data_IF_682230740636
#
_entry.id   IF_682230740636
#
_cell.length_a   1.000
_cell.length_b   1.000
_cell.length_c   1.000
_cell.angle_alpha   90.00
_cell.angle_beta   90.00
_cell.angle_gamma   90.00
#
_symmetry.space_group_name_H-M   'P 1'
#
loop_
_entity.id
_entity.type
_entity.pdbx_description
1 polymer ?
#
# COMPACT_ATOMS: atom_id res chain seq x y z
N UNK A 1 -6.19 -7.62 -2.18
CA UNK A 1 -5.45 -8.68 -1.71
C UNK A 1 -4.36 -8.54 -1.07
N UNK A 2 -4.03 -9.34 -0.47
CA UNK A 2 -2.62 -9.10 0.58
C UNK A 2 -2.08 -10.06 0.77
N UNK A 3 -0.52 -10.05 0.17
CA UNK A 3 0.52 -11.58 0.51
C UNK A 3 1.71 -10.51 0.90
N UNK A 4 2.49 -11.57 2.30
CA UNK A 4 3.74 -11.59 2.22
C UNK A 4 4.35 -12.96 2.41
N UNK A 5 6.07 -12.17 2.44
CA UNK A 5 6.62 -13.60 2.12
C UNK A 5 7.86 -13.11 3.00
N UNK A 6 8.71 -13.91 4.03
CA UNK A 6 10.02 -13.81 4.24
C UNK A 6 10.73 -14.51 4.53
N UNK A 7 11.97 -14.99 3.89
CA UNK A 7 12.86 -16.38 4.03
C UNK A 7 14.27 -15.41 4.68
N UNK A 8 14.95 -16.31 5.52
CA UNK A 8 16.59 -16.16 5.68
C UNK A 8 17.51 -17.09 4.31
N UNK A 9 18.21 -16.90 4.11
CA UNK A 9 19.56 -17.49 3.77
C UNK A 9 20.39 -17.16 4.25
N UNK A 10 21.13 -18.65 4.29
CA UNK A 10 22.38 -18.59 5.32
C UNK A 10 22.12 -18.62 6.90
N UNK A 11 23.12 -17.90 7.52
CA UNK A 11 23.25 -17.85 9.11
C UNK A 11 22.89 -16.51 9.66
N UNK A 12 22.40 -16.13 10.39
CA UNK A 12 22.34 -15.25 11.23
C UNK A 12 21.20 -15.05 12.20
N UNK A 13 21.29 -13.95 13.13
CA UNK A 13 20.53 -13.48 14.25
C UNK A 13 18.98 -12.77 13.44
N UNK A 14 18.38 -12.96 14.19
CA UNK A 14 16.80 -12.70 13.72
C UNK A 14 15.83 -12.21 14.57
N UNK A 15 15.26 -11.07 14.57
CA UNK A 15 13.92 -10.61 15.10
C UNK A 15 12.66 -10.26 14.00
N UNK A 16 11.53 -10.92 14.32
CA UNK A 16 10.81 -10.88 13.20
C UNK A 16 9.49 -10.79 14.34
N UNK A 17 8.65 -9.24 13.85
CA UNK A 17 7.39 -9.03 15.04
C UNK A 17 7.08 -8.52 13.45
N UNK A 18 5.66 -9.27 13.66
CA UNK A 18 4.17 -9.23 12.74
C UNK A 18 3.19 -9.31 13.47
N UNK A 19 2.30 -7.87 12.97
CA UNK A 19 0.80 -8.11 13.64
C UNK A 19 -0.04 -7.91 11.97
N UNK A 20 -1.21 -8.56 12.31
CA UNK A 20 -1.64 -8.71 10.91
C UNK A 20 -3.42 -8.75 11.76
N UNK A 21 -4.14 -7.69 11.13
CA UNK A 21 -6.04 -8.04 11.26
C UNK A 21 -6.32 -7.74 9.55
N UNK A 22 -7.37 -8.25 9.61
CA UNK A 22 -8.46 -8.57 8.36
C UNK A 22 -9.80 -8.49 9.29
N UNK A 23 -10.51 -7.16 8.59
CA UNK A 23 -11.36 -7.22 9.57
C UNK A 23 -12.53 -6.62 7.88
N UNK A 24 -13.86 -7.80 8.31
CA UNK A 24 -14.77 -7.42 7.30
C UNK A 24 -16.10 -6.03 7.89
N UNK A 25 -16.02 -5.65 8.99
CA UNK A 25 -17.01 -5.03 9.66
C UNK A 25 -16.50 -3.21 8.00
N UNK A 26 -17.67 -2.26 9.16
CA UNK A 26 -17.52 -1.28 8.47
C UNK A 26 -16.56 -0.53 9.03
N UNK A 27 -15.75 0.39 8.30
CA UNK A 27 -14.66 0.66 9.05
C UNK A 27 -14.32 2.10 8.81
N UNK A 28 -14.52 3.07 9.81
CA UNK A 28 -14.26 4.33 9.96
C UNK A 28 -13.04 4.89 9.39
N UNK A 29 -13.05 6.61 8.98
CA UNK A 29 -11.42 7.48 9.15
C UNK A 29 -10.92 6.95 10.43
N UNK A 30 -9.52 6.59 9.85
CA UNK A 30 -8.91 5.94 10.94
C UNK A 30 -8.65 4.33 11.48
N UNK A 31 -9.62 3.82 10.99
CA UNK A 31 -10.15 2.30 11.13
C UNK A 31 -9.57 1.66 9.23
N UNK A 32 -9.34 0.55 9.67
CA UNK A 32 -9.01 -0.66 8.69
C UNK A 32 -9.63 -1.76 8.34
N UNK A 33 -9.58 -2.29 7.37
CA UNK A 33 -10.37 -4.05 7.11
C UNK A 33 -8.84 -4.12 6.75
N UNK A 34 -7.65 -4.42 5.95
CA UNK A 34 -6.58 -4.86 6.73
C UNK A 34 -5.70 -3.92 7.01
N UNK A 35 -4.89 -4.30 8.04
CA UNK A 35 -3.74 -3.57 9.18
C UNK A 35 -2.71 -5.00 8.88
N UNK A 36 -1.61 -4.23 8.37
CA UNK A 36 -0.30 -5.34 8.85
C UNK A 36 0.94 -4.45 9.34
N UNK A 37 1.36 -4.38 10.50
CA UNK A 37 2.65 -3.92 10.53
C UNK A 37 3.55 -4.96 10.92
N UNK A 38 4.67 -4.49 10.37
CA UNK A 38 6.47 -5.38 10.82
C UNK A 38 7.51 -4.88 11.04
N UNK A 39 8.00 -5.36 11.71
CA UNK A 39 9.49 -5.17 12.56
C UNK A 39 10.55 -6.39 12.19
N UNK A 40 11.22 -5.83 11.67
CA UNK A 40 12.11 -7.30 10.96
C UNK A 40 13.79 -6.45 11.44
N UNK A 41 14.59 -6.89 12.32
CA UNK A 41 15.79 -6.92 12.49
C UNK A 41 16.97 -8.45 12.03
N UNK A 42 17.65 -8.37 11.14
CA UNK A 42 18.54 -9.28 10.85
C UNK A 42 20.11 -8.96 10.41
N UNK A 43 20.82 -9.33 11.02
CA UNK A 43 22.44 -9.78 11.31
C UNK A 43 23.01 -10.82 10.26
N UNK A 44 23.09 -10.69 9.31
CA UNK A 44 23.66 -11.95 8.65
C UNK A 44 25.30 -12.61 9.61
N UNK A 45 25.39 -13.36 9.47
CA UNK A 45 26.91 -14.59 9.60
C UNK A 45 27.55 -14.65 8.26
N UNK A 46 28.79 -14.44 7.46
CA UNK A 46 29.23 -14.42 6.45
C UNK A 46 28.47 -14.10 5.29
N UNK A 47 28.00 -14.67 3.84
CA UNK A 47 27.19 -14.68 3.18
C UNK A 47 25.46 -14.27 3.81
N UNK A 48 25.04 -14.56 4.81
CA UNK A 48 24.23 -14.75 5.42
C UNK A 48 22.93 -13.29 5.00
N UNK A 49 22.00 -13.22 4.46
CA UNK A 49 21.12 -12.26 4.12
C UNK A 49 19.37 -12.97 4.49
N UNK A 50 18.41 -11.65 4.57
CA UNK A 50 17.13 -12.11 4.96
C UNK A 50 16.44 -11.63 3.46
N UNK A 51 15.50 -11.78 2.99
CA UNK A 51 14.41 -11.79 1.78
C UNK A 51 13.17 -11.56 2.56
N UNK A 52 12.55 -10.14 1.92
CA UNK A 52 11.27 -10.34 2.42
C UNK A 52 10.41 -9.57 0.99
N UNK A 53 9.23 -9.44 0.96
CA UNK A 53 8.20 -9.11 0.38
C UNK A 53 6.70 -8.97 0.47
N UNK A 54 6.13 -7.49 0.39
CA UNK A 54 4.90 -7.43 1.15
C UNK A 54 4.36 -6.59 -0.47
N UNK A 55 3.12 -7.04 -0.38
CA UNK A 55 2.29 -7.21 -1.47
C UNK A 55 0.83 -6.51 -0.87
N UNK A 56 0.46 -5.41 -1.45
CA UNK A 56 -1.15 -4.73 -1.28
C UNK A 56 -1.51 -4.68 -2.18
N UNK A 57 -3.04 -4.73 -2.56
CA UNK A 57 -3.68 -4.34 -3.82
C UNK A 57 -5.33 -4.66 -3.34
N UNK A 58 -5.62 -3.31 -3.72
CA UNK A 58 -7.04 -2.64 -3.74
C UNK A 58 -7.47 -2.42 -5.00
N UNK A 59 -8.84 -3.21 -5.28
CA UNK A 59 -9.33 -3.30 -6.32
C UNK A 59 -10.90 -2.71 -6.33
N UNK A 60 -11.80 -1.52 -6.97
CA UNK A 60 -13.14 -1.37 -6.56
C UNK A 60 -13.76 -1.18 -7.74
N UNK A 61 -14.85 -1.63 -7.49
CA UNK A 61 -15.52 -1.37 -9.20
C UNK A 61 -17.07 -0.99 -8.56
N UNK A 62 -17.87 -0.46 -9.35
CA UNK A 62 -19.20 0.06 -8.89
C UNK A 62 -20.10 -0.01 -10.66
N UNK A 63 -21.27 -0.30 -10.44
CA UNK A 63 -22.27 0.37 -11.79
C UNK A 63 -22.78 2.16 -11.26
N UNK A 64 -23.21 2.25 -12.41
CA UNK A 64 -23.54 4.00 -12.09
C UNK A 64 -24.45 3.85 -10.94
N UNK A 65 -24.64 4.89 -10.41
CA UNK A 65 -25.23 5.23 -9.48
C UNK A 65 -26.19 6.53 -9.26
N UNK A 66 -27.01 7.01 -8.67
CA UNK A 66 -27.96 7.93 -8.48
C UNK A 66 -26.82 9.06 -7.42
N UNK A 67 -26.29 9.96 -7.60
CA UNK A 67 -25.83 10.93 -7.48
C UNK A 67 -26.31 12.07 -5.64
N UNK A 68 -27.63 11.55 -5.65
CA UNK A 68 -28.34 12.80 -4.88
C UNK A 68 -27.93 11.90 -3.25
N UNK A 69 -27.46 13.22 -2.91
CA UNK A 69 -27.09 12.97 -1.72
C UNK A 69 -25.61 12.03 -1.27
N UNK A 70 -24.57 11.74 -2.57
CA UNK A 70 -23.64 11.46 -2.47
C UNK A 70 -22.04 11.99 -3.01
N UNK A 71 -22.35 12.93 -4.03
CA UNK A 71 -21.55 13.98 -3.99
C UNK A 71 -21.80 15.07 -4.97
N UNK A 72 -21.11 16.26 -5.50
CA UNK A 72 -21.50 17.46 -6.08
C UNK A 72 -20.55 16.83 -7.37
N UNK A 73 -21.29 16.52 -8.74
CA UNK A 73 -20.61 15.97 -9.81
C UNK A 73 -19.51 17.04 -10.99
N UNK A 74 -18.58 16.68 -10.82
CA UNK A 74 -17.56 17.86 -11.99
C UNK A 74 -17.21 17.45 -13.28
N UNK A 75 -17.67 16.37 -13.09
CA UNK A 75 -16.91 15.57 -14.80
C UNK A 75 -17.78 15.02 -15.38
N UNK A 76 -19.44 14.45 -15.50
CA UNK A 76 -20.51 14.53 -16.18
C UNK A 76 -21.80 15.02 -15.91
N UNK A 77 -22.10 15.38 -16.97
CA UNK A 77 -24.01 16.18 -17.09
C UNK A 77 -24.88 16.32 -15.47
N UNK A 78 -25.76 17.03 -16.30
CA UNK A 78 -26.70 18.37 -14.92
C UNK A 78 -27.72 17.00 -14.54
N UNK A 79 -27.03 15.55 -14.52
CA UNK A 79 -27.77 14.38 -13.90
C UNK A 79 -27.02 14.01 -12.82
N UNK A 80 -27.78 14.03 -11.96
CA UNK A 80 -27.56 13.20 -10.15
C UNK A 80 -27.27 11.81 -10.35
N UNK A 81 -26.13 11.87 -11.43
CA UNK A 81 -25.45 10.15 -11.33
C UNK A 81 -24.10 10.27 -11.20
N UNK A 82 -23.55 9.46 -10.40
CA UNK A 82 -21.84 8.11 -10.31
C UNK A 82 -21.96 8.03 -11.71
N UNK A 83 -20.67 7.78 -12.49
CA UNK A 83 -20.52 6.57 -13.38
C UNK A 83 -20.34 5.56 -12.56
N UNK A 84 -19.95 4.71 -13.75
CA UNK A 84 -19.64 3.42 -13.04
C UNK A 84 -17.85 3.50 -13.27
N UNK A 85 -17.30 2.89 -12.19
CA UNK A 85 -15.92 3.18 -12.04
C UNK A 85 -14.84 1.88 -11.67
N UNK A 86 -14.00 1.78 -12.28
CA UNK A 86 -13.04 0.19 -11.43
C UNK A 86 -11.59 0.71 -11.44
N UNK A 87 -11.36 1.09 -10.66
CA UNK A 87 -10.35 1.30 -9.88
C UNK A 87 -9.47 0.36 -9.53
N UNK A 88 -8.06 0.23 -9.61
CA UNK A 88 -7.31 -0.86 -8.45
C UNK A 88 -5.79 0.39 -8.59
N UNK A 89 -5.16 -0.25 -7.37
CA UNK A 89 -4.32 0.05 -7.02
C UNK A 89 -3.35 -1.06 -5.74
N UNK A 90 -2.00 -1.05 -6.90
CA UNK A 90 -1.17 -1.64 -5.53
C UNK A 90 -0.13 -0.98 -5.08
N UNK A 91 0.67 -1.46 -4.03
CA UNK A 91 1.23 -0.81 -3.79
C UNK A 91 2.57 -1.88 -2.59
N UNK A 92 3.77 -2.46 -2.21
CA UNK A 92 4.58 -2.87 -1.46
C UNK A 92 6.02 -2.38 -1.40
N UNK A 93 6.78 -2.75 -0.96
CA UNK A 93 8.18 -3.37 -0.91
C UNK A 93 8.74 -4.93 -1.35
N UNK A 94 9.90 -5.02 -1.47
CA UNK A 94 10.88 -5.80 -1.47
C UNK A 94 12.36 -5.34 -1.00
N UNK A 95 12.98 -6.59 -0.55
CA UNK A 95 14.26 -6.03 0.00
C UNK A 95 15.37 -7.51 0.22
N UNK A 96 16.31 -7.44 0.37
CA UNK A 96 17.42 -8.17 0.23
C UNK A 96 18.39 -7.86 1.01
N UNK A 97 18.68 -8.10 2.40
CA UNK A 97 19.49 -7.66 3.08
C UNK A 97 20.45 -8.39 3.84
N UNK A 98 21.87 -8.02 4.05
CA UNK A 98 22.26 -8.78 4.88
C UNK A 98 22.56 -8.08 6.50
N UNK A 99 22.17 -7.20 6.42
CA UNK A 99 21.74 -6.22 7.87
C UNK A 99 21.04 -5.30 7.11
N UNK A 100 20.09 -5.87 8.70
CA UNK A 100 18.47 -5.18 8.72
C UNK A 100 17.99 -4.29 9.58
N UNK A 101 17.50 -3.10 9.42
CA UNK A 101 16.27 -2.72 10.49
C UNK A 101 15.48 -2.29 9.74
N UNK A 102 14.07 -2.81 9.54
CA UNK A 102 13.33 -2.18 8.41
C UNK A 102 11.71 -2.11 9.29
N UNK A 103 11.26 -1.34 9.05
CA UNK A 103 9.75 -1.47 9.77
C UNK A 103 8.65 -1.35 8.52
N UNK A 104 7.46 -2.06 8.39
CA UNK A 104 6.71 -1.66 7.13
C UNK A 104 5.21 -1.65 7.85
N UNK A 105 3.92 -0.50 7.53
CA UNK A 105 3.15 -0.66 7.88
C UNK A 105 2.27 -0.86 6.42
N UNK A 106 0.95 -1.45 6.06
CA UNK A 106 0.18 -1.73 5.23
C UNK A 106 -1.03 -1.77 5.56
N UNK A 107 -1.91 -1.00 5.55
CA UNK A 107 -3.34 0.02 5.22
C UNK A 107 -4.02 -0.24 4.61
N UNK A 108 -5.08 -0.93 4.38
CA UNK A 108 -6.54 -1.12 3.56
C UNK A 108 -7.95 -0.58 4.34
N UNK A 109 -8.72 0.50 3.82
CA UNK A 109 -9.93 0.60 4.22
C UNK A 109 -10.99 0.38 2.98
N UNK A 110 -11.73 -0.62 2.77
CA UNK A 110 -12.31 -0.51 1.48
C UNK A 110 -14.17 -0.97 1.88
N UNK A 111 -14.36 -1.18 2.99
CA UNK A 111 -16.02 -1.31 3.28
C UNK A 111 -16.12 -0.06 4.22
N UNK A 112 -16.69 0.66 3.83
CA UNK A 112 -17.48 1.97 4.78
C UNK A 112 -19.13 2.08 4.57
N UNK A 113 -19.36 2.60 5.69
CA UNK A 113 -20.84 2.42 5.65
C UNK A 113 -21.41 3.92 5.16
N UNK A 114 -20.52 5.30 4.66
CA UNK A 114 -21.15 6.08 3.54
C UNK A 114 -19.95 6.65 3.27
N UNK A 115 -20.13 7.21 2.18
CA UNK A 115 -19.25 7.69 1.11
C UNK A 115 -17.75 8.73 1.34
N UNK A 116 -18.67 9.32 2.85
CA UNK A 116 -17.81 9.85 3.25
C UNK A 116 -16.03 9.78 4.01
N UNK A 117 -16.21 8.26 4.03
CA UNK A 117 -15.04 7.39 4.34
C UNK A 117 -14.01 7.39 2.68
N UNK A 118 -13.13 7.76 2.54
CA UNK A 118 -12.98 6.99 1.19
C UNK A 118 -12.36 5.70 1.71
N UNK A 119 -12.15 5.19 0.46
CA UNK A 119 -11.57 3.97 0.01
C UNK A 119 -9.70 3.91 -0.23
N UNK A 120 -8.84 4.15 0.96
CA UNK A 120 -7.75 3.82 1.28
C UNK A 120 -6.91 2.85 1.32
N UNK A 121 -5.90 3.29 0.54
CA UNK A 121 -4.49 2.49 0.61
C UNK A 121 -3.12 2.65 0.83
N UNK A 122 -2.65 2.71 2.21
CA UNK A 122 -1.60 3.02 2.72
C UNK A 122 -0.14 2.45 2.46
N UNK A 123 0.82 2.21 2.53
CA UNK A 123 2.03 1.86 2.52
C UNK A 123 3.25 2.87 3.14
N UNK A 124 3.66 2.01 4.04
CA UNK A 124 5.01 3.09 4.78
C UNK A 124 6.37 1.93 4.85
N UNK A 125 7.57 1.82 4.50
CA UNK A 125 8.51 1.32 4.17
C UNK A 125 9.67 1.80 5.31
N UNK A 126 9.91 1.82 6.37
CA UNK A 126 11.43 2.52 6.51
C UNK A 126 12.28 1.49 7.07
N UNK A 127 13.69 1.90 6.32
CA UNK A 127 14.58 1.12 6.65
C UNK A 127 15.70 1.94 7.20
N UNK A 128 16.29 1.89 8.70
CA UNK A 128 17.43 2.60 8.94
C UNK A 128 18.72 1.81 9.32
N UNK A 129 19.39 2.73 10.19
CA UNK A 129 20.99 1.82 10.70
C UNK A 129 20.21 0.58 11.57
N UNK A 130 21.17 -0.10 12.06
CA UNK A 130 20.39 -1.35 13.16
C UNK A 130 21.38 -1.23 14.00
N UNK A 131 22.44 0.15 14.42
CA UNK A 131 22.72 0.64 15.53
C UNK A 131 23.53 1.78 14.83
N UNK A 132 23.31 2.50 15.67
CA UNK A 132 24.52 3.48 15.72
C UNK A 132 25.68 3.56 14.78
N UNK A 133 25.56 4.56 13.35
CA UNK A 133 27.25 3.63 12.82
C UNK A 133 27.22 2.61 12.22
N UNK A 134 26.15 1.94 12.17
CA UNK A 134 25.93 0.51 11.52
C UNK A 134 24.78 0.32 10.40
N UNK A 135 25.29 0.99 9.20
CA UNK A 135 23.38 0.86 8.19
C UNK A 135 23.16 -0.32 7.98
N UNK A 136 22.04 -0.59 7.51
CA UNK A 136 21.18 -1.46 6.70
C UNK A 136 21.95 -1.43 5.42
N UNK A 137 22.63 -3.01 4.55
CA UNK A 137 23.38 -3.18 3.88
C UNK A 137 22.88 -3.94 3.09
N UNK A 138 22.59 -4.01 1.85
CA UNK A 138 21.52 -4.65 0.54
C UNK A 138 20.95 -3.78 -0.42
N UNK A 139 19.71 -4.40 -0.92
CA UNK A 139 18.74 -3.81 -1.63
C UNK A 139 17.34 -3.38 -1.54
N UNK A 140 16.45 -2.57 -1.49
CA UNK A 140 15.30 -2.27 -0.81
C UNK A 140 14.33 -1.63 -1.86
N UNK A 141 13.33 -2.01 -2.40
CA UNK A 141 12.71 -1.55 -3.48
C UNK A 141 10.71 -1.55 -2.76
N UNK A 142 10.64 -0.01 -3.29
CA UNK A 142 8.94 0.54 -2.65
C UNK A 142 8.39 0.94 -3.85
N UNK A 143 7.42 1.00 -4.57
CA UNK A 143 6.87 1.05 -5.51
C UNK A 143 4.70 0.81 -5.08
N UNK A 144 4.32 2.30 -5.69
CA UNK A 144 2.94 2.42 -5.97
C UNK A 144 2.53 2.33 -7.53
N UNK A 145 1.41 1.76 -7.70
CA UNK A 145 0.92 1.89 -8.91
C UNK A 145 -0.69 1.81 -8.94
N UNK A 146 -1.03 2.08 -10.26
CA UNK A 146 -2.68 2.41 -10.35
C UNK A 146 -3.14 2.29 -11.45
N UNK A 147 -4.46 2.13 -11.78
CA UNK A 147 -5.21 2.67 -12.79
C UNK A 147 -6.69 3.33 -12.50
N UNK A 148 -7.20 4.05 -12.57
CA UNK A 148 -8.29 5.00 -12.19
C UNK A 148 -9.30 4.89 -13.69
N UNK A 149 -10.43 4.22 -13.67
CA UNK A 149 -11.41 4.51 -15.00
C UNK A 149 -12.67 4.93 -14.21
N UNK A 150 -13.31 5.77 -14.89
CA UNK A 150 -14.78 6.30 -14.44
C UNK A 150 -15.61 6.30 -15.99
N UNK A 151 -16.85 5.70 -16.10
CA UNK A 151 -17.92 6.07 -17.19
C UNK A 151 -19.10 6.08 -17.26
N UNK A 152 -19.70 5.51 -18.50
CA UNK A 152 -21.12 4.75 -18.12
C UNK A 152 -20.61 3.88 -18.94
N UNK A 153 -21.84 2.53 -19.24
CA UNK A 153 -21.36 1.79 -20.36
C UNK A 153 -21.47 2.16 -21.46
N UNK A 154 -21.41 3.19 -22.06
CA UNK A 154 -21.24 3.64 -23.22
C UNK A 154 -20.58 4.35 -23.60
N UNK A 155 -19.42 4.94 -22.57
CA UNK A 155 -18.01 5.89 -22.78
C UNK A 155 -17.50 5.94 -21.89
N UNK A 156 -16.22 5.86 -21.95
CA UNK A 156 -15.34 6.02 -20.73
C UNK A 156 -15.52 7.77 -20.73
N UNK A 157 -15.53 8.21 -19.39
CA UNK A 157 -15.57 9.49 -19.10
C UNK A 157 -13.81 9.57 -18.62
N UNK A 158 -12.99 8.98 -17.94
CA UNK A 158 -11.86 9.19 -17.23
C UNK A 158 -11.12 7.71 -17.83
N UNK A 159 -9.86 7.96 -17.96
CA UNK A 159 -9.10 6.91 -17.38
C UNK A 159 -7.94 7.43 -17.27
N UNK A 160 -7.32 7.33 -16.22
CA UNK A 160 -5.68 7.91 -15.40
C UNK A 160 -5.06 6.47 -15.05
N UNK A 161 -3.54 6.65 -15.01
CA UNK A 161 -2.73 5.87 -14.35
C UNK A 161 -1.26 6.57 -13.83
N UNK A 162 -0.77 5.82 -12.84
CA UNK A 162 -0.07 6.24 -12.53
C UNK A 162 0.69 5.17 -11.85
N UNK A 163 2.42 5.95 -12.09
CA UNK A 163 3.37 4.73 -10.93
C UNK A 163 4.98 4.85 -10.47
N UNK A 164 5.10 5.43 -9.67
CA UNK A 164 6.05 5.27 -8.50
C UNK A 164 7.19 4.22 -8.21
N UNK A 165 8.29 4.41 -8.60
CA UNK A 165 8.81 3.09 -7.79
C UNK A 165 10.32 3.69 -7.46
N UNK A 166 10.82 3.19 -6.32
CA UNK A 166 12.29 3.60 -5.84
C UNK A 166 12.93 2.37 -5.72
N UNK A 167 14.28 2.04 -5.88
CA UNK A 167 14.96 0.85 -5.43
C UNK A 167 16.77 1.95 -5.34
N UNK A 168 17.06 1.47 -3.93
CA UNK A 168 18.69 1.80 -3.64
C UNK A 168 19.06 0.56 -3.40
N UNK A 169 20.45 0.67 -3.65
CA UNK A 169 21.18 -0.52 -3.32
C UNK A 169 22.60 -0.04 -2.74
N UNK A 170 23.35 -0.74 -1.57
CA UNK A 170 24.28 -0.89 -1.04
C UNK A 170 24.11 -0.35 0.59
N UNK A 171 25.17 0.65 1.45
CA UNK A 171 24.94 1.09 2.82
C UNK A 171 23.61 1.83 2.84
N UNK A 172 22.52 1.69 3.71
CA UNK A 172 21.43 2.11 3.81
C UNK A 172 21.40 2.63 5.14
N UNK A 173 21.80 4.28 5.71
CA UNK A 173 21.38 4.84 6.59
C UNK A 173 19.85 5.49 6.85
N UNK A 174 19.04 5.37 5.57
CA UNK A 174 18.01 5.90 6.19
C UNK A 174 17.48 5.69 4.60
N UNK A 175 16.19 4.86 4.22
CA UNK A 175 15.31 5.02 3.25
C UNK A 175 13.81 5.35 3.85
N UNK A 176 13.17 6.12 3.75
CA UNK A 176 11.40 6.49 4.17
C UNK A 176 10.74 6.54 2.73
N UNK A 177 9.83 5.55 2.67
CA UNK A 177 9.19 5.58 1.26
C UNK A 177 7.43 5.64 1.91
N UNK A 178 6.84 6.69 2.22
CA UNK A 178 5.12 6.32 2.28
C UNK A 178 4.56 6.76 1.07
N UNK A 179 3.68 5.99 0.95
CA UNK A 179 3.16 6.05 -0.34
C UNK A 179 1.14 5.45 -0.11
N UNK A 180 0.85 6.58 -0.21
CA UNK A 180 -0.99 6.99 -0.17
C UNK A 180 -1.82 6.70 -1.05
N UNK A 181 -2.74 6.81 -1.38
CA UNK A 181 -3.88 6.72 -1.96
C UNK A 181 -5.41 6.73 -1.55
N UNK A 182 -5.85 7.55 -2.58
CA UNK A 182 -7.46 7.70 -1.34
C UNK A 182 -8.44 7.60 -2.54
N UNK A 183 -9.56 7.03 -2.74
CA UNK A 183 -10.64 7.23 -3.74
C UNK A 183 -12.11 7.78 -2.93
N UNK A 184 -12.51 8.78 -3.25
CA UNK A 184 -13.51 9.48 -2.34
C UNK A 184 -14.55 9.79 -3.53
N UNK A 185 -15.87 10.32 -3.06
CA UNK A 185 -16.77 10.85 -3.73
C UNK A 185 -16.42 12.27 -2.96
N UNK A 186 -16.51 13.31 -3.97
CA UNK A 186 -16.54 14.33 -3.58
C UNK A 186 -17.23 15.17 -3.18
N UNK A 187 -17.83 15.49 -1.29
CA UNK A 187 -18.67 16.26 -1.40
C UNK A 187 -18.91 17.66 -1.20
#
# INVERSE_FOLDING_TARGET
>A
MYTEDTHSAGIGYISYDKSFDASTANQLQGQYNIESTRQITYLGIDAGSIYSSEYLMTSGSGTSQSAAGRMICPFVGSDDTIGAFCNTVETGSTFTLSVANVATTANNRFITKTGDSPVETNYHILVTEYAPGVPSKGSVMAFIQGTIKEGSPDALAEDSSFKDRTEIMGEITLFDKQMHFDSAFGV
#
